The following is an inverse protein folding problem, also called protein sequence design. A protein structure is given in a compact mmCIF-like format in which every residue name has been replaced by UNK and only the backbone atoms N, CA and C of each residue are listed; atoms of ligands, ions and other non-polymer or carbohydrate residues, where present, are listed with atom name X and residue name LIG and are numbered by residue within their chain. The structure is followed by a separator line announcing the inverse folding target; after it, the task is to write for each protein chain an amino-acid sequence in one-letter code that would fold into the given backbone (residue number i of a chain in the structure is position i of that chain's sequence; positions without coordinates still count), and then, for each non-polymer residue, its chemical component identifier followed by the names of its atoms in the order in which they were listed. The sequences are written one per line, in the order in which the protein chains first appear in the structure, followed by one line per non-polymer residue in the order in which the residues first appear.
data_IF_931850396551
#
_entry.id   IF_931850396551
#
_cell.length_a   1.000
_cell.length_b   1.000
_cell.length_c   1.000
_cell.angle_alpha   90.00
_cell.angle_beta   90.00
_cell.angle_gamma   90.00
#
_symmetry.space_group_name_H-M   'P 1'
#
loop_
_entity.id
_entity.type
_entity.pdbx_description
1 polymer ?
#
# COMPACT_ATOMS: atom_id res chain seq x y z
N UNK A 1 0.58 -3.13 17.18
CA UNK A 1 0.79 -4.15 16.87
C UNK A 1 1.57 -4.47 15.61
N UNK A 2 2.52 -5.25 15.01
CA UNK A 2 2.47 -5.92 13.91
C UNK A 2 1.92 -6.81 13.62
N UNK A 3 0.99 -7.03 12.43
CA UNK A 3 0.41 -8.52 12.47
C UNK A 3 1.80 -9.29 11.77
N UNK A 4 1.85 -10.37 12.93
CA UNK A 4 2.29 -11.74 12.23
C UNK A 4 2.78 -11.93 10.86
N UNK A 5 1.86 -11.25 9.97
CA UNK A 5 2.21 -12.38 8.82
C UNK A 5 1.97 -11.39 7.76
N UNK A 6 2.69 -10.31 8.19
CA UNK A 6 3.09 -9.26 7.34
C UNK A 6 4.92 -8.77 7.53
N UNK A 7 5.51 -9.09 6.40
CA UNK A 7 6.71 -8.72 6.34
C UNK A 7 7.20 -7.13 5.30
N UNK A 8 7.60 -6.66 6.16
CA UNK A 8 8.05 -5.86 5.40
C UNK A 8 9.95 -5.89 5.35
N UNK A 9 9.89 -5.61 4.33
CA UNK A 9 12.00 -5.22 3.57
C UNK A 9 12.33 -3.90 4.17
N UNK A 10 14.01 -4.23 4.25
CA UNK A 10 14.41 -3.20 5.10
C UNK A 10 14.42 -2.07 3.53
N UNK A 11 14.06 -0.69 3.77
CA UNK A 11 13.73 0.64 3.60
C UNK A 11 14.13 0.70 2.14
N UNK A 12 13.33 0.58 0.90
CA UNK A 12 13.77 0.53 -0.58
C UNK A 12 13.68 2.29 0.18
N UNK A 13 14.15 3.06 -0.79
CA UNK A 13 14.15 4.77 -0.76
C UNK A 13 12.91 4.82 -1.52
N UNK A 14 11.84 4.95 -0.99
CA UNK A 14 10.63 5.46 -1.15
C UNK A 14 10.65 7.31 -1.58
N UNK A 15 11.28 7.61 -2.41
CA UNK A 15 11.33 8.96 -2.84
C UNK A 15 9.69 9.69 -2.71
N UNK A 16 9.98 11.25 -2.63
CA UNK A 16 8.99 11.96 -3.28
C UNK A 16 7.96 11.28 -4.18
N UNK A 17 6.68 11.42 -4.81
CA UNK A 17 5.86 11.59 -5.51
C UNK A 17 5.38 13.08 -6.28
N UNK A 18 5.80 13.14 -7.25
CA UNK A 18 5.05 14.57 -7.74
C UNK A 18 3.80 14.16 -8.36
N UNK A 19 3.18 15.16 -8.21
CA UNK A 19 1.23 15.43 -8.31
C UNK A 19 0.89 14.43 -9.90
N UNK A 20 1.63 15.13 -10.45
CA UNK A 20 1.21 14.21 -11.92
C UNK A 20 1.96 12.92 -12.25
N UNK A 21 2.48 12.49 -11.55
CA UNK A 21 3.36 10.63 -11.58
C UNK A 21 2.68 9.56 -11.36
N UNK A 22 1.50 10.21 -10.03
CA UNK A 22 1.20 9.17 -9.17
C UNK A 22 0.41 8.24 -9.83
N UNK A 23 0.14 7.93 -11.11
CA UNK A 23 -0.91 7.16 -12.07
C UNK A 23 0.11 6.46 -12.65
N UNK A 24 1.65 6.69 -12.66
CA UNK A 24 2.57 5.63 -13.25
C UNK A 24 3.28 4.79 -12.30
N UNK A 25 3.04 4.99 -11.31
CA UNK A 25 3.65 4.22 -10.23
C UNK A 25 3.62 3.00 -10.13
N UNK A 26 4.74 2.19 -10.12
CA UNK A 26 4.79 0.89 -9.90
C UNK A 26 3.68 0.35 -8.80
N UNK A 27 2.76 -0.55 -9.16
CA UNK A 27 2.36 -1.12 -8.14
C UNK A 27 1.52 -2.77 -8.27
N UNK A 28 0.74 -3.39 -7.50
CA UNK A 28 0.42 -4.79 -8.25
C UNK A 28 -0.80 -4.88 -8.34
N UNK A 29 -1.09 -5.99 -9.44
CA UNK A 29 -2.38 -5.86 -9.83
C UNK A 29 -2.88 -7.49 -10.14
N UNK A 30 -4.12 -8.51 -9.63
CA UNK A 30 -4.51 -9.34 -10.11
C UNK A 30 -3.64 -10.73 -9.00
N UNK A 31 -2.15 -10.17 -8.55
CA UNK A 31 -1.55 -11.18 -7.71
C UNK A 31 -0.88 -10.68 -6.12
N UNK A 32 -0.93 -11.36 -5.63
CA UNK A 32 0.10 -11.21 -4.61
C UNK A 32 1.59 -10.71 -4.74
N UNK A 33 2.11 -10.23 -3.77
CA UNK A 33 3.49 -9.27 -3.55
C UNK A 33 4.85 -11.14 -3.07
N UNK A 34 5.57 -10.60 -4.29
CA UNK A 34 6.88 -11.21 -4.10
C UNK A 34 8.12 -10.41 -3.36
N UNK A 35 8.96 -11.56 -2.88
CA UNK A 35 10.28 -10.07 -1.84
C UNK A 35 10.58 -9.29 -3.24
N UNK A 36 11.01 -9.79 -4.59
CA UNK A 36 11.11 -8.95 -5.74
C UNK A 36 10.45 -7.83 -5.73
N UNK A 37 9.11 -7.65 -5.87
CA UNK A 37 8.19 -6.73 -5.66
C UNK A 37 8.63 -5.81 -5.19
N UNK A 38 9.16 -5.99 -3.24
CA UNK A 38 9.04 -5.50 -2.42
C UNK A 38 10.93 -4.37 -2.58
N UNK A 39 11.63 -5.29 -3.46
CA UNK A 39 12.80 -4.81 -3.73
C UNK A 39 12.54 -3.82 -4.58
N UNK A 40 12.04 -3.97 -5.68
CA UNK A 40 11.78 -3.39 -6.73
C UNK A 40 10.67 -2.10 -6.81
N UNK A 41 9.87 -1.72 -5.28
CA UNK A 41 9.13 -0.65 -4.77
C UNK A 41 7.61 -0.98 -5.36
N UNK A 42 7.95 -1.98 -6.02
CA UNK A 42 6.06 -2.52 -6.74
C UNK A 42 5.07 -2.80 -5.47
N UNK A 43 5.42 -3.03 -4.13
CA UNK A 43 4.70 -3.81 -2.97
C UNK A 43 5.78 -2.80 -1.76
N UNK A 44 4.91 -2.44 -0.85
CA UNK A 44 5.42 -2.46 0.40
C UNK A 44 5.42 -3.43 1.04
N UNK A 45 5.22 -4.75 1.52
CA UNK A 45 5.19 -5.81 2.15
C UNK A 45 4.72 -7.38 1.02
N UNK A 46 5.53 -8.35 1.75
CA UNK A 46 5.13 -9.84 1.29
C UNK A 46 4.45 -10.36 3.02
N UNK A 47 3.46 -11.00 2.55
CA UNK A 47 2.36 -12.29 2.89
C UNK A 47 3.20 -13.49 3.39
N UNK A 48 2.78 -14.08 4.57
CA UNK A 48 2.83 -15.90 4.56
C UNK A 48 1.48 -16.59 3.73
N UNK A 49 1.66 -17.20 3.85
CA UNK A 49 0.93 -18.81 2.74
C UNK A 49 -0.31 -18.18 3.05
N UNK A 50 -1.54 -17.49 2.03
CA UNK A 50 -3.29 -17.77 2.66
C UNK A 50 -3.51 -16.16 1.98
N UNK A 51 -2.40 -15.37 1.79
CA UNK A 51 -2.80 -13.89 1.27
C UNK A 51 -3.44 -14.51 -0.24
N UNK A 52 -4.25 -13.36 -0.96
CA UNK A 52 -5.22 -13.26 -1.99
C UNK A 52 -4.89 -11.80 -2.75
N UNK A 53 -4.64 -11.37 -4.14
CA UNK A 53 -5.08 -10.49 -4.48
C UNK A 53 -6.45 -9.54 -4.05
N UNK A 54 -6.56 -8.71 -3.51
CA UNK A 54 -7.72 -7.87 -3.62
C UNK A 54 -7.79 -6.81 -4.88
N UNK A 55 -9.50 -6.82 -5.03
CA UNK A 55 -9.78 -6.26 -6.37
C UNK A 55 -9.45 -4.99 -6.01
N UNK A 56 -8.39 -3.85 -6.35
CA UNK A 56 -8.81 -2.56 -6.44
C UNK A 56 -8.22 -2.34 -7.72
N UNK A 57 -8.56 -0.95 -8.51
CA UNK A 57 -7.94 -0.35 -9.64
C UNK A 57 -6.54 0.35 -9.26
N UNK A 58 -5.61 -0.28 -9.23
CA UNK A 58 -4.31 0.50 -8.70
C UNK A 58 -3.53 1.27 -10.23
N UNK A 59 -2.40 1.83 -9.60
CA UNK A 59 -2.24 2.48 -8.39
C UNK A 59 -3.92 3.26 -7.94
N UNK A 60 -4.36 4.01 -6.65
CA UNK A 60 -5.15 4.50 -6.55
C UNK A 60 -5.00 5.57 -5.20
N UNK A 61 -5.37 6.85 -5.62
CA UNK A 61 -5.55 8.06 -4.46
C UNK A 61 -6.39 7.18 -3.02
N UNK A 62 -5.81 7.70 -2.19
CA UNK A 62 -6.62 7.52 -1.04
C UNK A 62 -6.19 8.82 -0.16
N UNK A 63 -6.73 8.69 1.38
CA UNK A 63 -6.19 9.46 2.67
C UNK A 63 -6.29 8.54 3.31
N UNK A 64 -4.70 8.35 3.81
CA UNK A 64 -4.67 7.14 5.00
C UNK A 64 -5.24 8.21 6.54
N UNK A 65 -5.52 7.59 7.24
CA UNK A 65 -5.97 8.00 8.76
C UNK A 65 -4.71 7.28 9.45
N UNK A 66 -4.29 8.41 9.98
CA UNK A 66 -3.11 8.37 10.95
C UNK A 66 -3.79 8.24 12.18
N UNK A 67 -4.47 7.41 12.87
CA UNK A 67 -5.13 7.53 14.06
C UNK A 67 -3.95 7.82 15.31
N UNK A 68 -3.12 7.88 15.48
CA UNK A 68 -2.48 7.84 16.28
C UNK A 68 -1.50 9.69 16.09
N UNK A 69 -1.99 10.20 15.29
CA UNK A 69 -1.15 11.66 14.87
C UNK A 69 -3.04 12.37 14.58
N UNK A 70 -4.09 11.68 14.78
CA UNK A 70 -5.44 12.27 13.85
C UNK A 70 -5.52 12.97 12.72
N UNK A 71 -4.37 12.31 11.79
CA UNK A 71 -4.18 13.35 10.78
C UNK A 71 -5.15 12.04 9.74
N UNK A 72 -5.29 13.36 8.19
CA UNK A 72 -5.63 12.98 7.18
C UNK A 72 -4.12 12.93 6.54
N UNK A 73 -3.46 11.57 5.64
CA UNK A 73 -2.72 12.12 5.05
C UNK A 73 -2.94 11.44 3.44
N UNK A 74 -2.58 12.12 2.80
CA UNK A 74 -2.57 12.39 0.59
C UNK A 74 -1.65 10.88 0.59
N UNK A 75 -2.36 10.16 0.47
CA UNK A 75 -1.35 8.98 -0.16
C UNK A 75 -1.88 8.22 -1.99
N UNK A 76 -0.87 7.58 -1.66
CA UNK A 76 -1.37 6.35 -3.38
C UNK A 76 -1.09 5.15 -2.56
N UNK A 77 -2.03 4.65 -3.10
CA UNK A 77 -2.25 2.82 -2.77
C UNK A 77 -1.54 2.29 -3.99
N UNK A 78 -0.90 1.46 -3.84
CA UNK A 78 0.34 0.20 -4.89
C UNK A 78 -0.22 -1.29 -4.62
N UNK A 79 -0.48 -1.64 -3.97
CA UNK A 79 -0.89 -2.96 -2.93
C UNK A 79 -1.85 -3.03 -2.56
N UNK A 80 -2.63 -4.02 -2.67
CA UNK A 80 -4.11 -4.55 -2.04
C UNK A 80 -4.38 -5.85 -1.99
N UNK A 81 -4.29 -6.69 -0.78
CA UNK A 81 -4.30 -8.21 0.09
C UNK A 81 -5.58 -8.36 0.35
N UNK A 82 -5.96 -9.53 0.46
CA UNK A 82 -6.40 -10.02 1.77
C UNK A 82 -5.89 -11.15 2.36
N UNK A 83 -5.79 -10.97 3.92
CA UNK A 83 -5.00 -12.19 4.63
C UNK A 83 -6.20 -12.42 5.76
N UNK A 84 -6.81 -13.71 5.68
CA UNK A 84 -8.05 -14.35 6.30
C UNK A 84 -8.96 -13.16 6.09
N UNK A 85 -9.79 -12.32 6.70
CA UNK A 85 -11.26 -11.71 6.72
C UNK A 85 -10.50 -10.09 6.70
N UNK A 86 -8.98 -9.95 6.72
CA UNK A 86 -8.64 -8.23 6.56
C UNK A 86 -8.16 -8.41 5.73
N UNK A 87 -8.27 -6.82 4.68
CA UNK A 87 -7.36 -6.32 3.60
C UNK A 87 -6.14 -5.06 4.27
N UNK A 88 -5.70 -5.89 3.36
CA UNK A 88 -4.38 -5.05 3.71
C UNK A 88 -3.95 -3.90 2.31
N UNK A 89 -3.05 -3.05 2.77
CA UNK A 89 -2.69 -2.23 1.66
C UNK A 89 -1.22 -1.56 1.87
N UNK A 90 -0.44 -1.65 0.66
CA UNK A 90 0.53 -1.15 0.27
C UNK A 90 0.53 0.52 0.05
N UNK A 91 0.80 1.22 0.87
CA UNK A 91 0.75 2.97 0.36
C UNK A 91 1.88 3.73 0.38
N UNK A 92 1.09 4.88 -0.54
CA UNK A 92 3.02 5.25 -0.30
C UNK A 92 3.02 6.92 -0.13
N UNK A 93 2.82 7.71 0.06
CA UNK A 93 3.14 9.32 0.48
C UNK A 93 4.07 10.41 -0.25
N UNK A 94 2.74 10.95 -0.74
CA UNK A 94 3.59 12.66 -2.24
C UNK A 94 4.71 12.96 -1.12
N UNK A 95 5.11 12.98 -0.17
CA UNK A 95 6.38 13.45 0.74
C UNK A 95 7.30 12.38 0.70
N UNK A 96 7.35 11.38 0.07
CA UNK A 96 8.31 10.09 0.65
C UNK A 96 7.61 8.94 1.21
N UNK A 97 8.12 7.74 1.34
CA UNK A 97 7.77 6.89 2.39
C UNK A 97 6.95 6.24 1.98
N UNK A 98 6.42 5.05 2.98
CA UNK A 98 5.47 4.66 2.83
C UNK A 98 5.07 4.23 4.01
N UNK A 99 3.67 2.86 4.27
CA UNK A 99 3.32 2.71 5.39
C UNK A 99 2.45 0.60 4.75
N UNK A 100 2.58 0.13 5.53
CA UNK A 100 1.03 -0.63 5.80
C UNK A 100 0.05 -0.29 6.38
N UNK A 101 -1.35 -0.67 6.01
CA UNK A 101 -2.51 -0.34 6.71
C UNK A 101 -3.61 -1.03 6.30
N UNK A 102 -4.37 -1.00 7.22
CA UNK A 102 -5.64 -1.95 6.70
C UNK A 102 -7.02 -0.84 5.83
N UNK A 103 -8.03 -1.80 5.06
CA UNK A 103 -8.49 -0.79 3.89
C UNK A 103 -9.46 0.14 4.72
N UNK A 104 -10.28 -0.23 5.95
CA UNK A 104 -10.86 1.12 7.50
C UNK A 104 -10.12 1.99 7.36
N UNK A 105 -8.78 2.34 7.46
CA UNK A 105 -8.17 3.39 7.82
C UNK A 105 -7.50 4.32 6.76
N UNK A 106 -8.41 3.31 5.46
CA UNK A 106 -7.95 4.73 4.71
C UNK A 106 -9.42 5.10 3.75
N UNK A 107 -9.16 6.29 2.88
CA UNK A 107 -10.95 7.01 2.04
C UNK A 107 -10.34 6.57 0.86
N UNK A 108 -10.73 6.12 0.13
CA UNK A 108 -10.47 5.92 -1.49
C UNK A 108 -10.60 7.40 -1.96
N UNK A 109 -9.97 7.69 -3.12
CA UNK A 109 -10.51 9.27 -3.47
C UNK A 109 -10.93 8.82 -5.21
N UNK A 110 -11.85 8.96 -5.76
CA UNK A 110 -12.34 9.56 -7.55
C UNK A 110 -12.43 7.69 -8.03
N UNK A 111 -12.87 6.88 -7.20
CA UNK A 111 -13.52 5.92 -8.24
C UNK A 111 -14.59 6.10 -8.56
N UNK A 112 -14.71 6.51 -9.63
CA UNK A 112 -15.88 6.70 -10.65
C UNK A 112 -16.20 5.55 -11.60
#
# INVERSE_FOLDING_TARGET
MRDPFIFELPEFDWCEIKSNEWKTLPCLSGRTASQEDVQNGSAVFTAERGSLPHAINLPACALYHDVDKGKKIPSVIIQAEAIGEEVYLGIRFFTGGNAVCKIDEVELIGQI
#
